data_IF_884528451997
#
_entry.id   IF_884528451997
#
_cell.length_a   1.000
_cell.length_b   1.000
_cell.length_c   1.000
_cell.angle_alpha   90.00
_cell.angle_beta   90.00
_cell.angle_gamma   90.00
#
_symmetry.space_group_name_H-M   'P 1'
#
loop_
_entity.id
_entity.type
_entity.pdbx_description
1 polymer ?
#
# COMPACT_ATOMS: atom_id res chain seq x y z
N UNK A 1 8.63 3.09 -5.36
CA UNK A 1 9.43 3.60 -4.60
C UNK A 1 10.80 3.71 -4.80
N UNK A 2 11.27 4.44 -4.05
CA UNK A 2 13.35 5.12 -3.96
C UNK A 2 13.79 3.94 -3.83
N UNK A 3 14.80 3.15 -3.96
CA UNK A 3 15.86 1.71 -3.33
C UNK A 3 15.98 2.14 -1.97
N UNK A 4 16.08 3.24 -1.30
CA UNK A 4 16.42 3.56 0.19
C UNK A 4 15.18 3.25 1.61
N UNK A 5 13.54 3.66 0.54
CA UNK A 5 13.01 3.21 1.59
C UNK A 5 12.55 2.24 1.37
N UNK A 6 12.50 1.13 0.15
CA UNK A 6 12.71 -0.01 0.45
C UNK A 6 12.90 -1.14 1.36
N UNK A 7 14.06 -0.54 1.13
CA UNK A 7 15.57 -1.13 2.58
C UNK A 7 14.83 -0.89 3.80
N UNK A 8 14.69 0.55 4.06
CA UNK A 8 14.23 0.44 5.67
C UNK A 8 12.76 -0.45 5.84
N UNK A 9 11.79 -0.45 4.91
CA UNK A 9 10.77 -1.20 5.22
C UNK A 9 10.75 -2.76 5.44
N UNK A 10 12.02 -3.15 4.51
CA UNK A 10 12.60 -4.65 4.66
C UNK A 10 13.57 -4.94 5.99
N UNK A 11 13.78 -4.15 5.92
CA UNK A 11 14.22 -4.35 7.52
C UNK A 11 13.53 -4.10 9.12
N UNK A 12 12.52 -3.04 8.63
CA UNK A 12 11.31 -3.05 9.90
C UNK A 12 10.83 -4.02 9.70
N UNK A 13 10.12 -4.81 8.65
CA UNK A 13 9.46 -6.19 8.77
C UNK A 13 10.47 -7.33 9.30
N UNK A 14 11.66 -7.23 8.95
CA UNK A 14 12.46 -8.44 9.60
C UNK A 14 12.90 -8.31 10.92
N UNK A 15 12.71 -6.89 11.51
CA UNK A 15 12.95 -6.21 12.82
C UNK A 15 11.58 -6.89 13.72
N UNK A 16 10.68 -6.53 13.16
CA UNK A 16 9.31 -7.16 13.82
C UNK A 16 9.02 -8.76 13.83
N UNK A 17 9.72 -9.40 12.98
CA UNK A 17 9.55 -11.22 13.16
C UNK A 17 10.14 -11.52 14.22
N UNK A 18 8.84 -12.80 14.94
CA UNK A 18 9.32 -13.53 15.89
C UNK A 18 9.58 -14.87 15.78
N UNK A 19 10.34 -16.20 16.46
CA UNK A 19 10.53 -17.31 16.05
C UNK A 19 8.84 -17.73 15.80
N UNK A 20 7.44 -17.30 16.45
CA UNK A 20 6.24 -17.62 15.92
C UNK A 20 5.62 -16.95 13.99
N UNK A 21 6.40 -15.90 14.08
CA UNK A 21 5.98 -15.41 12.69
C UNK A 21 5.81 -16.38 11.84
N UNK A 22 4.93 -16.86 11.57
CA UNK A 22 4.70 -17.51 9.74
C UNK A 22 4.79 -16.58 8.62
N UNK A 23 5.25 -17.50 7.87
CA UNK A 23 5.24 -17.18 6.12
C UNK A 23 4.02 -16.52 5.97
N UNK A 24 3.00 -16.25 6.06
CA UNK A 24 1.93 -15.64 6.02
C UNK A 24 1.59 -14.59 6.44
N UNK A 25 2.44 -14.09 7.49
CA UNK A 25 2.61 -12.97 8.45
C UNK A 25 3.30 -12.03 7.53
N UNK A 26 4.71 -12.56 6.98
CA UNK A 26 5.65 -12.05 6.15
C UNK A 26 4.63 -11.36 4.86
N UNK A 27 3.98 -12.38 4.34
CA UNK A 27 3.47 -12.02 3.24
C UNK A 27 2.34 -10.81 2.87
N UNK A 28 1.72 -11.16 4.45
CA UNK A 28 1.06 -9.77 4.99
C UNK A 28 1.58 -8.54 4.21
N UNK A 29 2.08 -8.72 4.98
CA UNK A 29 3.37 -7.36 5.32
C UNK A 29 4.29 -6.72 3.99
N UNK A 30 4.06 -7.54 3.31
CA UNK A 30 4.92 -7.10 1.87
C UNK A 30 3.54 -7.10 1.03
N UNK A 31 2.36 -7.98 1.21
CA UNK A 31 1.29 -6.99 0.47
C UNK A 31 1.30 -5.71 0.52
N UNK A 32 1.30 -5.36 1.40
CA UNK A 32 0.71 -3.92 2.65
C UNK A 32 2.11 -3.00 1.89
N UNK A 33 3.05 -3.64 2.03
CA UNK A 33 4.66 -2.35 0.88
C UNK A 33 3.96 -2.37 -0.41
N UNK A 34 3.58 -3.53 -0.97
CA UNK A 34 3.40 -2.91 -2.55
C UNK A 34 2.10 -2.34 -2.29
N UNK A 35 1.16 -2.08 -1.90
CA UNK A 35 -0.34 -1.35 -1.53
C UNK A 35 0.03 -0.18 -1.30
N UNK A 36 1.30 0.70 -0.82
CA UNK A 36 1.63 1.30 -0.20
C UNK A 36 2.66 1.89 -1.39
N UNK A 37 3.14 1.26 -2.16
CA UNK A 37 3.95 2.23 -3.40
C UNK A 37 3.22 2.09 -4.65
N UNK A 38 2.12 1.48 -5.02
CA UNK A 38 1.09 1.89 -5.69
C UNK A 38 0.48 2.45 -5.40
N UNK A 39 0.01 3.11 -4.19
CA UNK A 39 -0.64 4.55 -3.60
C UNK A 39 0.08 5.62 -3.90
N UNK A 40 1.40 5.70 -3.92
CA UNK A 40 2.41 7.23 -3.76
C UNK A 40 2.34 7.28 -5.00
N UNK A 41 2.40 6.07 -5.94
CA UNK A 41 3.28 6.34 -7.36
C UNK A 41 1.48 7.08 -8.03
N UNK A 42 0.28 6.28 -7.87
CA UNK A 42 -1.22 7.03 -7.76
C UNK A 42 -1.33 8.43 -7.32
N UNK A 43 -0.56 8.89 -6.05
CA UNK A 43 -0.75 10.53 -5.48
C UNK A 43 0.18 11.26 -6.47
N UNK A 44 1.32 10.33 -6.97
CA UNK A 44 2.36 11.23 -7.65
C UNK A 44 1.63 11.82 -9.18
N UNK A 45 0.99 10.95 -9.67
CA UNK A 45 0.11 10.77 -10.83
C UNK A 45 -1.30 11.65 -10.63
N UNK A 46 -1.43 12.43 -9.71
CA UNK A 46 -2.63 12.89 -9.24
C UNK A 46 -3.84 12.04 -9.47
N UNK A 47 -3.97 11.13 -9.18
CA UNK A 47 -4.93 9.98 -9.69
C UNK A 47 -5.76 9.72 -8.02
N UNK A 48 -6.04 11.20 -7.29
CA UNK A 48 -6.30 11.14 -6.32
C UNK A 48 -8.41 12.15 -6.41
N UNK A 49 -8.72 11.11 -6.10
CA UNK A 49 -10.27 11.63 -5.93
C UNK A 49 -10.70 12.12 -5.19
N UNK A 50 -11.10 13.15 -5.19
CA UNK A 50 -12.24 14.22 -4.00
C UNK A 50 -13.05 13.68 -3.97
N UNK A 51 -13.70 13.81 -2.52
CA UNK A 51 -14.84 13.50 -2.52
C UNK A 51 -16.03 13.86 -3.23
N UNK A 52 -16.07 15.02 -3.86
CA UNK A 52 -17.10 15.16 -4.60
C UNK A 52 -17.20 14.33 -6.11
N UNK A 53 -15.65 13.91 -6.58
CA UNK A 53 -15.29 12.25 -7.69
C UNK A 53 -15.91 11.48 -6.98
N UNK A 54 -15.48 11.14 -5.83
CA UNK A 54 -16.19 9.61 -5.59
C UNK A 54 -17.21 9.73 -5.64
N UNK A 55 -18.20 10.46 -4.70
CA UNK A 55 -19.92 10.83 -4.85
C UNK A 55 -20.37 10.69 -6.30
N UNK A 56 -19.45 11.08 -7.34
CA UNK A 56 -19.79 10.92 -8.54
C UNK A 56 -20.22 9.75 -9.42
N UNK A 57 -18.99 9.45 -9.30
CA UNK A 57 -18.21 7.92 -9.41
C UNK A 57 -19.37 6.20 -9.51
N UNK A 58 -19.41 6.99 -7.75
CA UNK A 58 -20.22 6.01 -7.30
C UNK A 58 -21.70 5.94 -7.78
N UNK A 59 -22.06 7.07 -8.01
CA UNK A 59 -23.18 6.74 -8.50
C UNK A 59 -23.29 6.44 -9.95
N UNK A 60 -22.69 6.69 -10.55
CA UNK A 60 -22.46 6.29 -12.08
C UNK A 60 -22.04 4.59 -11.96
N UNK A 61 -21.67 4.09 -11.33
CA UNK A 61 -21.21 2.51 -10.75
C UNK A 61 -22.54 1.84 -10.76
N UNK A 62 -23.59 2.67 -9.89
CA UNK A 62 -24.82 2.10 -9.16
C UNK A 62 -26.09 2.17 -10.24
N UNK A 63 -25.78 2.85 -11.29
CA UNK A 63 -27.21 2.22 -12.54
C UNK A 63 -26.75 1.23 -13.42
#
# INVERSE_FOLDING_TARGET
>A
MKKVALKKYLIQIAEKLTPESTLEDVYEQLSLLADIDESEEQEKNGEILSQKEVQTLSREWLR
#
